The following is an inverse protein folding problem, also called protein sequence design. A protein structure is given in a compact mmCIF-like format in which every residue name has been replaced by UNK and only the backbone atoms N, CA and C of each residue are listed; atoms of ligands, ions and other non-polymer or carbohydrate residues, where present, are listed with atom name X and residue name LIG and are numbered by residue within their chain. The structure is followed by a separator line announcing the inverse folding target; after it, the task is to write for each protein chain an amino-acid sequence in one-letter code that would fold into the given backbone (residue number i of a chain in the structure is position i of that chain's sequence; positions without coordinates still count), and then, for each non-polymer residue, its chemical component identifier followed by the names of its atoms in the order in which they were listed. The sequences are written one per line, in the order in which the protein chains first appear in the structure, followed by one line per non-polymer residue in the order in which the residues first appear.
data_IF_578765460857
#
_entry.id   IF_578765460857
#
_cell.length_a   1.000
_cell.length_b   1.000
_cell.length_c   1.000
_cell.angle_alpha   90.00
_cell.angle_beta   90.00
_cell.angle_gamma   90.00
#
_symmetry.space_group_name_H-M   'P 1'
#
loop_
_entity.id
_entity.type
_entity.pdbx_description
1 polymer ?
#
# COMPACT_ATOMS: atom_id res chain seq x y z
N UNK A 1 8.21 -15.50 11.31
CA UNK A 1 6.73 -15.25 12.06
C UNK A 1 7.20 -13.72 12.38
N UNK A 2 6.66 -13.09 12.09
CA UNK A 2 6.47 -11.34 12.62
C UNK A 2 5.45 -11.56 13.82
N UNK A 3 5.65 -10.75 15.02
CA UNK A 3 4.94 -10.59 16.27
C UNK A 3 3.93 -9.76 16.23
N UNK A 4 3.20 -9.46 17.05
CA UNK A 4 2.36 -7.99 17.22
C UNK A 4 3.16 -6.75 17.05
N UNK A 5 4.52 -6.79 18.03
CA UNK A 5 5.07 -5.50 18.01
C UNK A 5 6.36 -5.34 17.00
N UNK A 6 6.75 -6.11 16.20
CA UNK A 6 7.08 -6.33 15.21
C UNK A 6 6.40 -5.81 14.07
N UNK A 7 5.33 -5.74 13.94
CA UNK A 7 4.25 -5.59 12.80
C UNK A 7 3.95 -3.79 13.38
N UNK A 8 3.79 -3.80 14.87
CA UNK A 8 3.65 -1.90 14.64
C UNK A 8 4.65 -1.15 14.69
N UNK A 9 5.96 -2.05 14.82
CA UNK A 9 7.40 -0.72 14.44
C UNK A 9 7.32 -0.97 13.06
N UNK A 10 7.14 -1.76 12.39
CA UNK A 10 7.14 -1.58 10.50
C UNK A 10 6.33 -0.60 10.05
N UNK A 11 4.87 -0.97 10.89
CA UNK A 11 3.71 0.32 10.08
C UNK A 11 4.58 1.61 11.03
N UNK A 12 4.95 1.83 12.00
CA UNK A 12 5.62 2.97 12.62
C UNK A 12 6.29 3.43 11.53
N UNK A 13 7.68 2.67 10.70
CA UNK A 13 8.58 3.20 9.57
C UNK A 13 7.90 3.27 8.30
N UNK A 14 6.83 2.59 8.53
CA UNK A 14 5.69 3.29 6.65
C UNK A 14 5.40 4.25 7.03
N UNK A 15 4.64 4.55 8.05
CA UNK A 15 4.22 5.96 8.43
C UNK A 15 4.48 7.57 7.97
N UNK A 16 6.23 6.75 8.53
CA UNK A 16 7.36 7.97 8.20
C UNK A 16 7.60 8.37 6.83
N UNK A 17 7.74 7.10 6.18
CA UNK A 17 8.14 7.38 4.63
C UNK A 17 7.11 7.91 3.59
N UNK A 18 5.94 7.00 4.05
CA UNK A 18 4.61 7.36 3.23
C UNK A 18 3.98 8.78 3.07
N UNK A 19 4.46 9.81 4.78
CA UNK A 19 3.91 10.92 4.55
C UNK A 19 5.31 11.63 4.08
N UNK A 20 6.18 11.56 4.50
CA UNK A 20 7.40 11.92 3.12
C UNK A 20 7.22 12.25 2.24
N UNK A 21 7.06 11.13 1.58
CA UNK A 21 6.34 10.18 0.10
C UNK A 21 5.08 11.65 -0.49
N UNK A 22 4.17 11.79 0.45
CA UNK A 22 2.87 11.95 -0.28
C UNK A 22 3.12 13.94 0.12
N UNK A 23 3.91 14.22 1.09
CA UNK A 23 4.30 15.65 1.30
C UNK A 23 5.03 15.93 0.05
N UNK A 24 5.57 15.26 -0.18
CA UNK A 24 6.97 15.77 -2.05
C UNK A 24 5.75 15.35 -2.92
N UNK A 25 4.64 14.81 -2.85
CA UNK A 25 3.93 14.81 -4.37
C UNK A 25 2.97 15.63 -4.38
N UNK A 26 2.54 15.79 -3.23
CA UNK A 26 1.57 16.96 -3.61
C UNK A 26 1.65 18.12 -4.32
N UNK A 27 2.80 19.07 -4.36
CA UNK A 27 2.93 20.14 -5.22
C UNK A 27 3.18 20.22 -6.11
N UNK A 28 3.85 18.59 -6.66
CA UNK A 28 3.68 18.07 -8.36
C UNK A 28 2.71 17.22 -8.51
N UNK A 29 1.79 17.22 -8.19
CA UNK A 29 0.50 16.03 -8.76
C UNK A 29 -0.27 17.20 -9.95
N UNK A 30 -0.39 16.18 -10.87
CA UNK A 30 -1.46 16.68 -12.16
C UNK A 30 -2.70 16.15 -12.13
N UNK A 31 -3.74 17.15 -12.83
CA UNK A 31 -4.86 16.41 -12.89
C UNK A 31 -5.02 15.12 -13.53
N UNK A 32 -4.24 14.46 -14.14
CA UNK A 32 -4.41 13.21 -14.98
C UNK A 32 -3.69 12.31 -14.13
N UNK A 33 -3.07 12.40 -13.13
CA UNK A 33 -2.32 11.62 -11.14
C UNK A 33 -3.44 12.24 -11.01
N UNK A 34 -4.31 12.79 -10.50
CA UNK A 34 -5.56 12.55 -9.43
C UNK A 34 -6.73 12.09 -10.31
N UNK A 35 -6.99 11.94 -11.46
CA UNK A 35 -7.78 11.44 -12.65
C UNK A 35 -7.76 9.52 -12.51
N UNK A 36 -6.48 9.68 -12.89
CA UNK A 36 -5.97 8.33 -12.72
C UNK A 36 -5.68 7.60 -10.93
N UNK A 37 -5.54 7.88 -9.83
CA UNK A 37 -5.49 7.97 -8.81
C UNK A 37 -7.42 7.69 -8.27
N UNK A 38 -8.14 8.13 -8.90
CA UNK A 38 -9.46 8.37 -8.27
C UNK A 38 -10.12 7.00 -9.07
N UNK A 39 -9.54 6.86 -10.46
CA UNK A 39 -10.34 5.54 -10.96
C UNK A 39 -9.96 4.39 -10.51
N UNK A 40 -8.30 4.17 -9.97
CA UNK A 40 -8.22 3.41 -9.14
C UNK A 40 -9.08 2.79 -7.81
N UNK A 41 -9.25 4.31 -7.15
CA UNK A 41 -9.86 4.31 -5.80
C UNK A 41 -11.46 3.45 -6.65
N UNK A 42 -12.20 3.97 -7.30
CA UNK A 42 -13.30 3.92 -7.73
C UNK A 42 -13.58 2.08 -8.10
N UNK A 43 -12.27 1.57 -9.01
CA UNK A 43 -12.45 0.17 -8.86
C UNK A 43 -12.42 -0.56 -7.49
N UNK A 44 -11.40 -0.34 -6.82
CA UNK A 44 -11.09 -0.28 -5.46
C UNK A 44 -12.69 -0.88 -4.82
N UNK A 45 -13.59 0.18 -4.77
CA UNK A 45 -14.28 0.67 -4.05
C UNK A 45 -15.67 -0.41 -4.63
N UNK A 46 -15.26 -0.71 -6.23
CA UNK A 46 -16.41 -1.83 -6.51
C UNK A 46 -15.85 -2.67 -6.73
N UNK A 47 -14.81 -3.45 -6.60
CA UNK A 47 -14.11 -4.70 -6.30
C UNK A 47 -14.51 -5.70 -4.83
N UNK A 48 -15.12 -6.35 -5.26
CA UNK A 48 -15.58 -7.67 -4.31
C UNK A 48 -14.23 -8.87 -3.86
N UNK A 49 -13.68 -8.88 -4.96
CA UNK A 49 -12.01 -10.19 -4.88
C UNK A 49 -11.12 -9.22 -4.16
N UNK A 50 -10.98 -9.64 -2.85
CA UNK A 50 -10.20 -9.51 -1.98
C UNK A 50 -8.91 -10.03 -2.62
N UNK A 51 -8.47 -10.38 -3.38
CA UNK A 51 -7.04 -11.31 -3.76
C UNK A 51 -6.93 -9.87 -5.17
N UNK A 52 -7.88 -9.22 -5.36
CA UNK A 52 -7.60 -7.83 -6.07
C UNK A 52 -7.15 -6.39 -5.27
N UNK A 53 -7.93 -6.58 -3.75
CA UNK A 53 -7.98 -5.78 -3.43
C UNK A 53 -6.53 -5.19 -2.33
N UNK A 54 -5.62 -5.91 -2.56
CA UNK A 54 -4.04 -5.80 -2.62
C UNK A 54 -3.27 -5.22 -3.55
N UNK A 55 -3.82 -5.31 -4.66
CA UNK A 55 -2.91 -5.09 -5.84
C UNK A 55 -3.30 -3.30 -5.99
N UNK A 56 -4.88 -3.18 -6.14
CA UNK A 56 -5.29 -2.09 -6.26
C UNK A 56 -5.02 -1.19 -5.10
N UNK A 57 -4.93 -1.48 -4.13
CA UNK A 57 -4.63 -0.36 -3.08
C UNK A 57 -3.10 -0.16 -3.14
N UNK A 58 -1.87 -1.18 -3.77
CA UNK A 58 -0.82 -0.99 -3.82
C UNK A 58 -0.68 0.10 -5.15
N UNK A 59 -1.46 -0.22 -5.84
CA UNK A 59 -1.30 0.56 -7.49
C UNK A 59 -2.11 2.39 -7.05
N UNK A 60 -2.98 2.61 -6.59
CA UNK A 60 -3.29 3.67 -5.65
C UNK A 60 -2.62 4.34 -4.87
N UNK A 61 -2.17 3.90 -4.12
CA UNK A 61 -1.32 4.45 -3.47
C UNK A 61 0.27 4.85 -4.06
N UNK A 62 0.83 4.28 -4.69
CA UNK A 62 2.33 4.09 -6.02
C UNK A 62 1.41 5.55 -7.09
N UNK A 63 0.30 5.75 -7.43
CA UNK A 63 0.01 6.71 -7.99
C UNK A 63 0.16 7.98 -7.52
N UNK A 64 -0.41 7.83 -6.26
CA UNK A 64 0.23 9.02 -5.18
C UNK A 64 1.51 9.16 -4.91
N UNK A 65 1.92 8.74 -4.67
CA UNK A 65 3.40 8.65 -4.44
C UNK A 65 4.78 8.76 -5.72
N UNK A 66 4.19 8.33 -6.67
CA UNK A 66 4.71 8.75 -7.85
C UNK A 66 5.50 10.45 -8.32
N UNK A 67 4.66 11.01 -8.02
CA UNK A 67 4.92 12.74 -8.60
C UNK A 67 5.74 13.14 -7.09
N UNK A 68 6.13 12.38 -6.08
CA UNK A 68 7.58 12.67 -5.48
C UNK A 68 8.66 12.98 -6.07
N UNK A 69 9.13 12.12 -7.55
CA UNK A 69 9.93 11.32 -7.95
C UNK A 69 11.22 11.38 -6.85
N UNK A 70 10.94 10.10 -6.25
CA UNK A 70 12.42 9.64 -4.70
C UNK A 70 11.96 8.14 -5.52
N UNK A 71 12.92 7.97 -6.33
CA UNK A 71 12.69 6.33 -6.66
C UNK A 71 13.22 5.59 -5.91
N UNK A 72 14.18 5.69 -4.93
CA UNK A 72 14.61 5.33 -4.12
C UNK A 72 13.74 5.56 -2.64
N UNK A 73 13.29 6.01 -2.63
CA UNK A 73 12.22 6.00 -1.16
C UNK A 73 11.13 5.54 -1.13
N UNK A 74 10.17 5.67 -2.90
CA UNK A 74 9.20 4.53 -3.16
C UNK A 74 9.51 2.96 -3.47
N UNK A 75 11.03 2.47 -3.31
CA UNK A 75 11.47 1.62 -3.20
C UNK A 75 11.18 0.85 -1.62
N UNK A 76 11.49 1.71 -0.81
CA UNK A 76 11.71 1.08 0.09
C UNK A 76 10.64 0.95 0.72
N UNK A 77 9.29 1.78 0.79
CA UNK A 77 8.30 2.06 0.95
C UNK A 77 7.46 0.37 0.16
N UNK A 78 7.51 0.47 -1.39
CA UNK A 78 7.42 -1.10 -1.81
C UNK A 78 8.04 -2.21 -1.01
N UNK A 79 9.35 -2.23 -0.43
CA UNK A 79 9.60 -3.29 0.20
C UNK A 79 9.06 -3.43 1.80
N UNK A 80 8.45 -2.66 2.06
CA UNK A 80 7.93 -2.71 3.31
C UNK A 80 6.15 -3.00 3.07
N UNK A 81 5.81 -2.63 1.95
CA UNK A 81 4.42 -3.27 1.57
C UNK A 81 4.75 -4.65 1.38
N UNK A 82 5.23 -5.12 0.53
CA UNK A 82 5.64 -6.75 0.07
C UNK A 82 5.90 -7.34 1.14
N UNK A 83 6.52 -6.90 2.22
CA UNK A 83 6.78 -7.83 3.74
C UNK A 83 5.52 -7.70 4.36
N UNK A 84 4.63 -6.52 4.52
CA UNK A 84 3.30 -6.69 5.31
C UNK A 84 2.49 -7.55 4.68
N UNK A 85 2.11 -7.38 3.26
CA UNK A 85 1.51 -8.05 2.10
C UNK A 85 1.52 -9.63 2.28
N UNK A 86 2.89 -9.92 2.87
CA UNK A 86 2.97 -11.91 2.60
C UNK A 86 2.68 -11.96 3.93
N UNK A 87 2.94 -11.36 5.15
CA UNK A 87 2.88 -11.73 6.09
C UNK A 87 0.67 -11.93 6.75
N UNK A 88 0.59 -10.82 5.97
CA UNK A 88 -1.02 -10.67 5.78
C UNK A 88 -1.75 -12.16 5.24
N UNK A 89 -1.57 -12.51 3.81
CA UNK A 89 -1.74 -13.67 2.95
C UNK A 89 -1.58 -14.73 4.08
N UNK A 90 -0.58 -15.07 5.03
CA UNK A 90 -0.18 -16.29 5.60
C UNK A 90 -1.20 -16.44 6.70
N UNK A 91 -1.39 -15.12 7.49
CA UNK A 91 -2.57 -15.13 8.58
C UNK A 91 -4.03 -15.30 8.02
N UNK A 92 -4.31 -14.93 6.90
CA UNK A 92 -5.56 -14.75 6.30
C UNK A 92 -5.86 -16.63 5.78
N UNK A 93 -4.74 -17.05 5.26
CA UNK A 93 -4.85 -18.44 5.09
C UNK A 93 -5.05 -19.32 6.50
N UNK A 94 -4.44 -18.91 7.48
CA UNK A 94 -4.52 -20.09 8.71
C UNK A 94 -5.45 -20.04 9.15
N UNK A 95 -6.45 -18.43 9.17
CA UNK A 95 -7.94 -18.27 9.66
C UNK A 95 -8.87 -18.93 8.80
N UNK A 96 -8.62 -18.53 7.36
CA UNK A 96 -10.05 -19.86 6.49
C UNK A 96 -9.40 -21.67 6.77
N UNK A 97 -8.32 -22.08 7.60
CA UNK A 97 -8.27 -23.16 8.08
C UNK A 97 -8.79 -23.47 9.02
N UNK A 98 -9.83 -22.32 9.94
CA UNK A 98 -10.51 -22.87 11.01
C UNK A 98 -12.17 -22.83 10.77
N UNK A 99 -12.60 -22.68 9.73
CA UNK A 99 -14.11 -23.30 8.94
C UNK A 99 -14.15 -24.43 8.39
N UNK A 100 -13.68 -25.90 8.96
CA UNK A 100 -13.13 -27.17 8.66
C UNK A 100 -13.15 -28.11 9.22
#
# INVERSE_FOLDING_TARGET
RISEPELAQIFEVRVLLEVQAIRLAVPRMTQAQIDQATAICDEFVGDDDIGRWAELNWAFHTCLYEAAQRPFLLNMIRSIHDKVERYLRVQMSFDEGKER
#
